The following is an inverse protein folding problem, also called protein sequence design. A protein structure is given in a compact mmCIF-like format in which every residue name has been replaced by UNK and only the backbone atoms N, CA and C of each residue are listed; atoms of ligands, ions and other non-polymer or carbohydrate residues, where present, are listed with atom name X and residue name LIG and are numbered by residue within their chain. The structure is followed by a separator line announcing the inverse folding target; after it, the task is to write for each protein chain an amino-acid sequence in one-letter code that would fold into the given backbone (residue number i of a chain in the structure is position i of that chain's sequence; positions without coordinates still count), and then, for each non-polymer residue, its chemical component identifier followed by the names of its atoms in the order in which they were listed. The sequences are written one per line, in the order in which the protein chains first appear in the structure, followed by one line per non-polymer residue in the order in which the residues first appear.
data_IF_253269600206
#
_entry.id   IF_253269600206
#
_cell.length_a   1.000
_cell.length_b   1.000
_cell.length_c   1.000
_cell.angle_alpha   90.00
_cell.angle_beta   90.00
_cell.angle_gamma   90.00
#
_symmetry.space_group_name_H-M   'P 1'
#
loop_
_entity.id
_entity.type
_entity.pdbx_description
1 polymer ?
#
# COMPACT_ATOMS: atom_id res chain seq x y z
N UNK A 1 -19.89 -38.68 -0.61
CA UNK A 1 -19.24 -38.54 -1.56
C UNK A 1 -18.79 -37.22 -1.09
N UNK A 2 -17.38 -36.73 -0.73
CA UNK A 2 -16.76 -36.13 -0.48
C UNK A 2 -16.28 -34.94 -1.31
N UNK A 3 -16.66 -33.97 -1.26
CA UNK A 3 -16.11 -32.77 -2.38
C UNK A 3 -14.99 -32.02 -1.96
N UNK A 4 -13.55 -32.88 -2.45
CA UNK A 4 -12.51 -32.05 -2.29
C UNK A 4 -12.86 -30.66 -2.49
N UNK A 5 -12.73 -30.09 -1.60
CA UNK A 5 -12.34 -28.18 -1.04
C UNK A 5 -11.04 -28.03 -1.50
N UNK A 6 -11.01 -27.70 -3.20
CA UNK A 6 -9.49 -26.79 -3.64
C UNK A 6 -10.09 -25.51 -3.38
N UNK A 7 -9.96 -25.27 -2.18
CA UNK A 7 -9.25 -23.76 -2.03
C UNK A 7 -8.15 -22.85 -2.90
N UNK A 8 -8.46 -23.09 -3.82
CA UNK A 8 -7.56 -22.50 -5.09
C UNK A 8 -6.92 -21.06 -4.68
N UNK A 9 -7.54 -20.28 -4.15
CA UNK A 9 -7.54 -18.92 -3.65
C UNK A 9 -5.68 -18.67 -3.02
N UNK A 10 -4.92 -18.58 -3.34
CA UNK A 10 -3.86 -18.19 -2.88
C UNK A 10 -3.69 -17.07 -1.94
N UNK A 11 -3.27 -17.89 -0.15
CA UNK A 11 -3.63 -17.61 0.87
C UNK A 11 -2.40 -16.27 0.75
N UNK A 12 -2.91 -15.34 1.30
CA UNK A 12 -2.04 -13.93 1.28
C UNK A 12 -0.51 -14.00 2.64
N UNK A 13 0.58 -14.55 2.13
CA UNK A 13 1.99 -14.90 2.33
C UNK A 13 2.69 -13.45 2.60
N UNK A 14 3.06 -13.10 3.83
CA UNK A 14 3.22 -11.85 3.87
C UNK A 14 5.00 -11.67 3.36
N UNK A 15 5.44 -12.79 3.67
CA UNK A 15 7.07 -12.68 3.05
C UNK A 15 7.05 -12.22 1.47
N UNK A 16 6.12 -13.09 0.46
CA UNK A 16 6.20 -12.87 -1.11
C UNK A 16 5.59 -11.97 -1.26
N UNK A 17 4.59 -11.08 -0.45
CA UNK A 17 3.32 -10.25 -0.94
C UNK A 17 3.28 -8.73 -0.57
N UNK A 18 4.51 -9.33 0.63
CA UNK A 18 4.86 -7.55 1.21
C UNK A 18 6.89 -7.18 0.42
N UNK A 19 7.13 -5.71 -0.21
CA UNK A 19 8.51 -5.55 -0.82
C UNK A 19 8.96 -5.16 0.22
N UNK A 20 10.31 -5.47 0.07
CA UNK A 20 11.46 -4.85 1.16
C UNK A 20 11.30 -3.22 1.37
N UNK A 21 11.26 -2.16 0.36
CA UNK A 21 10.87 -0.85 0.33
C UNK A 21 9.80 -0.72 1.15
N UNK A 22 8.25 -1.58 0.86
CA UNK A 22 7.41 -1.06 1.95
C UNK A 22 7.32 -1.37 3.17
N UNK A 23 8.46 -2.13 3.63
CA UNK A 23 8.65 -2.42 5.07
C UNK A 23 9.39 -1.25 5.04
N UNK A 24 10.81 -0.67 4.18
CA UNK A 24 11.46 0.28 4.94
C UNK A 24 10.78 1.73 4.91
N UNK A 25 10.03 2.18 4.24
CA UNK A 25 9.05 3.05 4.83
C UNK A 25 8.12 3.02 5.53
N UNK A 26 8.04 1.47 6.04
CA UNK A 26 6.97 1.66 7.50
C UNK A 26 7.91 2.15 8.70
N UNK A 27 9.21 1.62 8.49
CA UNK A 27 10.32 1.62 9.61
C UNK A 27 10.34 3.20 9.70
N UNK A 28 10.35 4.02 8.68
CA UNK A 28 10.81 5.45 8.85
C UNK A 28 10.10 6.21 9.22
N UNK A 29 8.66 5.46 8.88
CA UNK A 29 7.64 6.18 9.57
C UNK A 29 7.10 6.25 11.11
N UNK A 30 7.60 4.98 11.43
CA UNK A 30 7.40 4.23 12.81
C UNK A 30 8.85 4.78 13.94
N UNK A 31 9.66 5.67 13.01
CA UNK A 31 10.82 5.95 13.74
C UNK A 31 11.76 5.18 13.93
N UNK A 32 12.11 3.95 13.56
CA UNK A 32 13.08 3.52 13.46
C UNK A 32 14.53 3.72 12.65
N UNK A 33 15.54 3.22 13.15
CA UNK A 33 16.90 4.18 12.22
C UNK A 33 17.61 2.89 11.72
N UNK A 34 18.27 3.44 11.00
CA UNK A 34 19.21 2.46 9.81
C UNK A 34 20.56 3.06 10.54
N UNK A 35 20.98 1.45 11.15
CA UNK A 35 22.12 1.49 11.96
C UNK A 35 23.38 1.24 10.85
N UNK A 36 22.70 -0.03 10.12
CA UNK A 36 23.65 -0.47 9.28
C UNK A 36 23.08 -1.41 8.17
N UNK A 37 23.53 -0.85 6.82
CA UNK A 37 23.43 -1.28 5.18
C UNK A 37 24.48 -1.59 4.52
N UNK A 38 24.35 -2.59 3.66
CA UNK A 38 24.61 -3.16 2.72
C UNK A 38 24.02 -3.15 1.45
N UNK A 39 24.74 -2.41 0.29
CA UNK A 39 23.65 -1.78 -0.95
C UNK A 39 23.16 -3.14 -1.49
N UNK A 40 21.95 -3.48 -1.76
CA UNK A 40 21.15 -4.67 -2.94
C UNK A 40 21.61 -5.94 -1.63
N UNK A 41 21.88 -6.11 -0.37
CA UNK A 41 22.34 -7.11 0.25
C UNK A 41 21.40 -7.03 1.31
N UNK A 42 21.07 -5.90 2.08
CA UNK A 42 20.20 -6.40 3.56
C UNK A 42 20.63 -4.24 4.02
N UNK A 43 19.48 -4.07 5.29
CA UNK A 43 19.78 -2.85 6.11
C UNK A 43 19.68 -3.63 7.76
N UNK A 44 20.26 -3.01 8.52
CA UNK A 44 19.97 -3.32 9.98
C UNK A 44 19.65 -1.90 10.25
N UNK A 45 17.80 -2.19 11.39
CA UNK A 45 17.61 -1.08 11.78
C UNK A 45 17.07 -1.33 13.34
N UNK A 46 16.92 -0.68 13.85
CA UNK A 46 16.40 -0.36 15.43
C UNK A 46 16.21 0.96 15.51
N UNK A 47 15.12 0.11 16.79
CA UNK A 47 14.31 1.34 17.44
C UNK A 47 14.88 1.63 18.95
N UNK A 48 15.30 2.55 19.37
CA UNK A 48 15.20 2.75 20.68
C UNK A 48 14.41 2.53 21.44
N UNK A 49 12.92 3.00 20.93
CA UNK A 49 11.57 3.60 21.85
C UNK A 49 11.19 2.27 21.80
N UNK A 50 11.36 0.97 21.13
CA UNK A 50 10.64 -0.46 21.16
C UNK A 50 11.45 -1.24 22.05
N UNK A 51 12.70 -1.41 22.03
CA UNK A 51 13.95 -1.36 22.32
C UNK A 51 14.23 -2.85 21.88
N UNK A 52 14.37 -2.80 20.06
CA UNK A 52 14.10 -3.60 19.33
C UNK A 52 15.38 -3.51 18.11
N UNK A 53 15.68 -4.60 17.17
CA UNK A 53 16.53 -4.44 15.55
C UNK A 53 15.93 -5.73 15.03
N UNK A 54 16.22 -5.27 13.85
CA UNK A 54 15.74 -6.50 12.96
C UNK A 54 16.80 -6.14 11.45
N UNK A 55 16.77 -7.34 10.79
CA UNK A 55 17.41 -7.09 9.50
C UNK A 55 16.81 -7.36 8.64
N UNK A 56 16.62 -6.22 7.39
CA UNK A 56 15.27 -6.67 6.45
C UNK A 56 16.17 -6.60 4.97
N UNK A 57 16.14 -8.02 4.93
CA UNK A 57 16.89 -8.32 3.78
C UNK A 57 16.55 -7.82 2.17
N UNK A 58 17.43 -7.31 1.11
CA UNK A 58 16.93 -6.99 -0.02
C UNK A 58 17.53 -8.11 -1.39
N UNK A 59 18.15 -8.93 -1.42
CA UNK A 59 18.55 -9.86 -2.24
C UNK A 59 18.01 -10.96 -2.37
N UNK A 60 16.87 -11.29 -3.06
CA UNK A 60 15.48 -12.22 -3.53
C UNK A 60 16.44 -13.47 -3.94
N UNK A 61 17.92 -13.42 -4.82
CA UNK A 61 18.44 -14.32 -5.24
C UNK A 61 19.03 -15.31 -4.16
N UNK A 62 19.09 -14.86 -2.56
CA UNK A 62 19.83 -15.18 -1.86
C UNK A 62 18.52 -16.80 -1.55
N UNK A 63 19.13 -17.86 -1.01
CA UNK A 63 18.44 -18.47 -0.54
C UNK A 63 17.53 -18.63 0.91
N UNK A 64 18.37 -18.02 1.69
CA UNK A 64 17.16 -17.57 2.79
C UNK A 64 16.84 -16.51 2.97
N UNK A 65 16.67 -15.58 1.61
CA UNK A 65 16.06 -14.43 1.75
C UNK A 65 14.25 -14.07 2.08
N UNK A 66 13.55 -15.62 1.78
CA UNK A 66 12.54 -15.63 2.77
C UNK A 66 12.22 -16.05 3.91
N UNK A 67 13.47 -16.64 4.31
CA UNK A 67 13.65 -16.87 5.82
C UNK A 67 13.93 -15.44 6.83
N UNK A 68 14.52 -15.11 6.24
CA UNK A 68 15.30 -13.41 6.35
C UNK A 68 13.92 -12.79 6.20
N UNK A 69 13.00 -12.19 5.60
CA UNK A 69 11.90 -11.51 5.43
C UNK A 69 10.95 -11.83 6.53
N UNK A 70 10.81 -13.13 6.96
CA UNK A 70 9.41 -13.89 7.57
C UNK A 70 10.42 -12.79 9.54
N UNK A 71 11.44 -13.62 9.65
CA UNK A 71 12.05 -13.36 10.96
C UNK A 71 11.63 -11.76 11.24
N UNK A 72 12.37 -10.85 9.72
CA UNK A 72 11.76 -9.31 10.34
C UNK A 72 10.17 -9.17 10.42
N UNK A 73 9.22 -9.48 9.39
CA UNK A 73 8.01 -9.65 9.44
C UNK A 73 7.56 -9.52 10.88
N UNK A 74 7.73 -10.50 11.52
CA UNK A 74 7.63 -11.33 12.70
C UNK A 74 8.09 -10.96 13.89
N UNK A 75 9.19 -10.16 13.77
CA UNK A 75 9.27 -9.22 14.45
C UNK A 75 8.38 -7.90 14.71
N UNK A 76 8.31 -7.13 13.60
CA UNK A 76 7.17 -6.32 13.14
C UNK A 76 5.88 -6.87 14.34
N UNK A 77 5.79 -7.64 13.89
CA UNK A 77 4.07 -8.56 14.24
C UNK A 77 4.26 -8.55 15.48
N UNK A 78 5.15 -8.81 16.40
CA UNK A 78 5.12 -9.23 18.09
C UNK A 78 5.39 -8.25 18.61
N UNK A 79 5.97 -6.68 17.98
CA UNK A 79 6.32 -5.33 18.26
C UNK A 79 4.88 -4.76 18.60
N UNK A 80 4.62 -5.00 16.95
CA UNK A 80 3.34 -3.70 17.18
C UNK A 80 1.62 -4.34 17.62
N UNK A 81 2.04 -6.02 18.02
CA UNK A 81 1.20 -6.85 18.62
C UNK A 81 -0.42 -7.06 17.58
N UNK A 82 0.28 -7.43 16.22
CA UNK A 82 -0.42 -7.77 15.11
C UNK A 82 -0.35 -9.12 15.22
N UNK A 83 -2.30 -9.70 15.03
CA UNK A 83 -2.95 -10.94 15.82
C UNK A 83 -3.34 -11.17 14.24
N UNK A 84 -2.54 -11.18 13.05
CA UNK A 84 -3.10 -11.36 11.76
C UNK A 84 -2.08 -10.95 10.84
N UNK A 85 -2.20 -11.42 9.61
CA UNK A 85 -1.20 -11.09 8.28
C UNK A 85 -2.05 -10.13 7.36
N UNK A 86 -3.46 -10.19 7.56
CA UNK A 86 -4.16 -8.80 7.36
C UNK A 86 -3.57 -7.76 7.83
N UNK A 87 -3.84 -7.61 9.18
CA UNK A 87 -3.34 -6.62 10.14
C UNK A 87 -1.72 -5.85 10.16
N UNK A 88 -0.93 -7.11 9.74
CA UNK A 88 0.58 -7.09 9.73
C UNK A 88 0.59 -5.83 8.08
N UNK A 89 -0.06 -6.59 7.17
CA UNK A 89 -0.04 -5.62 5.90
C UNK A 89 -1.24 -4.58 5.73
N UNK A 90 -1.67 -4.37 6.61
CA UNK A 90 -2.53 -3.02 6.55
C UNK A 90 -1.54 -1.94 7.25
N UNK A 91 -0.79 -2.14 8.39
CA UNK A 91 0.17 -1.72 9.26
C UNK A 91 0.72 -1.24 8.53
N UNK A 92 1.98 -2.11 7.63
CA UNK A 92 3.05 -1.90 6.61
C UNK A 92 2.96 -1.03 5.43
N UNK A 93 1.39 -1.31 4.73
CA UNK A 93 1.00 -0.61 3.24
C UNK A 93 0.72 0.92 3.96
N UNK A 94 0.12 0.91 5.18
CA UNK A 94 -0.30 2.41 5.99
C UNK A 94 0.87 3.16 5.48
N UNK A 95 1.77 3.03 5.94
CA UNK A 95 3.20 4.10 6.18
C UNK A 95 3.19 4.92 4.75
N UNK A 96 2.84 4.05 3.11
CA UNK A 96 3.14 5.01 2.33
C UNK A 96 1.58 5.15 1.37
N UNK A 97 0.39 4.93 2.15
CA UNK A 97 -1.07 5.11 1.61
C UNK A 97 -1.77 5.60 2.56
N UNK A 98 -2.47 6.00 2.39
CA UNK A 98 -3.88 6.77 3.20
C UNK A 98 -5.04 5.10 2.75
N UNK A 99 -5.37 4.21 3.31
CA UNK A 99 -6.07 3.28 3.25
C UNK A 99 -7.56 3.53 3.72
N UNK A 100 -8.34 2.86 2.91
CA UNK A 100 -9.87 3.29 3.14
C UNK A 100 -10.37 2.04 3.24
N UNK A 101 -11.08 1.54 3.74
CA UNK A 101 -11.93 0.54 4.29
C UNK A 101 -13.62 0.58 3.84
N UNK A 102 -13.85 -0.20 3.09
CA UNK A 102 -15.39 0.31 2.82
C UNK A 102 -16.07 -1.59 2.83
N UNK A 103 -17.37 -1.47 3.76
CA UNK A 103 -18.14 -2.74 3.55
C UNK A 103 -19.16 -2.34 3.48
N UNK A 104 -19.91 -3.51 2.43
CA UNK A 104 -20.86 -3.30 1.56
C UNK A 104 -22.37 -3.31 2.35
N UNK A 105 -23.07 -2.45 2.71
CA UNK A 105 -24.21 -2.32 3.66
C UNK A 105 -24.99 -3.36 3.11
N UNK A 106 -24.75 -4.57 3.33
CA UNK A 106 -25.76 -5.60 3.17
C UNK A 106 -25.83 -6.67 3.92
N UNK A 107 -26.81 -7.69 4.45
CA UNK A 107 -26.65 -8.84 4.33
C UNK A 107 -26.09 -9.76 4.39
N UNK A 108 -24.98 -10.47 4.18
CA UNK A 108 -24.29 -11.82 3.63
C UNK A 108 -25.03 -12.96 3.32
N UNK A 109 -25.37 -13.74 2.63
CA UNK A 109 -25.90 -15.07 2.40
C UNK A 109 -25.00 -15.67 2.14
N UNK A 110 -23.89 -17.31 2.96
CA UNK A 110 -22.74 -17.76 3.12
C UNK A 110 -21.47 -16.82 2.72
N UNK A 111 -21.53 -15.92 3.20
CA UNK A 111 -20.50 -15.31 2.39
C UNK A 111 -20.01 -14.48 1.47
N UNK A 112 -21.01 -14.58 0.84
CA UNK A 112 -21.44 -13.84 -0.30
C UNK A 112 -22.35 -12.65 -0.26
N UNK A 113 -21.95 -11.88 -1.77
CA UNK A 113 -23.06 -10.88 -1.93
C UNK A 113 -23.45 -11.16 -3.69
N UNK A 114 -24.63 -10.10 -3.94
CA UNK A 114 -25.11 -10.76 -4.86
C UNK A 114 -23.87 -9.70 -5.88
N UNK A 115 -24.34 -9.75 -7.25
CA UNK A 115 -22.56 -9.46 -8.28
C UNK A 115 -22.92 -7.98 -8.81
N UNK A 116 -24.50 -7.71 -8.84
CA UNK A 116 -25.07 -6.27 -9.08
C UNK A 116 -24.11 -5.55 -7.65
N UNK A 117 -24.44 -6.04 -6.52
CA UNK A 117 -24.22 -5.27 -5.36
C UNK A 117 -22.75 -4.85 -5.57
N UNK A 118 -22.30 -5.72 -6.10
CA UNK A 118 -20.44 -6.04 -6.00
C UNK A 118 -20.49 -4.52 -6.89
N UNK A 119 -20.81 -4.57 -8.43
CA UNK A 119 -20.96 -3.65 -8.85
C UNK A 119 -21.67 -2.20 -9.20
N UNK A 120 -22.33 -2.06 -7.95
CA UNK A 120 -23.14 -1.21 -7.13
C UNK A 120 -21.75 -0.03 -6.37
N UNK A 121 -21.34 -1.09 -5.53
CA UNK A 121 -20.42 -0.72 -4.41
C UNK A 121 -18.91 -0.40 -5.06
N UNK A 122 -18.34 -0.66 -6.32
CA UNK A 122 -17.65 -0.72 -7.16
C UNK A 122 -17.32 1.04 -7.63
N UNK A 123 -18.76 0.98 -8.49
CA UNK A 123 -19.12 2.38 -9.10
C UNK A 123 -19.51 3.37 -8.20
N UNK A 124 -19.78 2.88 -6.81
CA UNK A 124 -20.29 4.20 -5.56
C UNK A 124 -18.51 4.63 -5.18
N UNK A 125 -17.52 3.51 -5.34
CA UNK A 125 -16.55 3.78 -4.52
C UNK A 125 -15.58 5.40 -5.30
N UNK A 126 -15.95 4.23 -6.82
CA UNK A 126 -14.85 5.30 -7.83
C UNK A 126 -15.73 7.13 -7.95
N UNK A 127 -17.15 6.99 -7.26
CA UNK A 127 -17.56 8.18 -7.46
C UNK A 127 -17.56 8.86 -6.10
N UNK A 128 -17.44 8.02 -4.71
CA UNK A 128 -17.20 9.09 -3.69
C UNK A 128 -15.21 9.39 -4.04
N UNK A 129 -14.58 8.82 -4.26
CA UNK A 129 -13.11 9.41 -4.42
C UNK A 129 -12.64 10.25 -5.13
N UNK A 130 -13.60 10.26 -6.27
CA UNK A 130 -13.62 11.80 -7.49
C UNK A 130 -14.28 12.74 -6.93
N UNK A 131 -15.50 12.72 -5.82
CA UNK A 131 -15.87 14.15 -5.25
C UNK A 131 -15.13 14.16 -3.88
N UNK A 132 -14.08 13.21 -3.33
CA UNK A 132 -13.44 13.41 -2.13
C UNK A 132 -11.84 14.42 -2.94
N UNK A 133 -11.57 13.80 -4.23
CA UNK A 133 -10.54 14.71 -4.76
C UNK A 133 -10.95 15.88 -5.71
N UNK A 134 -11.77 15.92 -5.91
CA UNK A 134 -12.84 17.39 -6.29
C UNK A 134 -12.76 18.18 -5.14
N UNK A 135 -13.07 17.77 -4.00
CA UNK A 135 -13.53 18.82 -2.85
C UNK A 135 -11.78 19.08 -2.70
N UNK A 136 -11.15 18.11 -2.30
CA UNK A 136 -9.61 18.51 -1.37
C UNK A 136 -8.75 19.24 -3.13
N UNK A 137 -9.01 19.92 -4.07
CA UNK A 137 -8.61 20.35 -4.74
C UNK A 137 -9.14 21.73 -4.87
N UNK A 138 -10.37 21.60 -4.83
CA UNK A 138 -11.13 23.05 -5.00
C UNK A 138 -12.98 22.68 -4.01
N UNK A 139 -12.35 23.54 -2.34
CA UNK A 139 -13.42 23.21 -1.64
C UNK A 139 -14.97 23.90 -2.33
N UNK A 140 -15.59 23.10 -2.40
CA UNK A 140 -16.89 23.85 -3.25
C UNK A 140 -17.91 22.89 -2.59
N UNK A 141 -19.39 23.18 -1.99
CA UNK A 141 -20.65 22.71 -1.64
C UNK A 141 -21.23 21.57 -2.51
N UNK A 142 -21.22 21.92 -3.91
CA UNK A 142 -21.28 21.27 -5.23
C UNK A 142 -20.08 21.12 -6.27
N UNK A 143 -20.07 19.86 -7.11
CA UNK A 143 -19.06 19.64 -8.40
C UNK A 143 -19.92 19.26 -9.56
N UNK A 144 -20.35 20.34 -9.81
CA UNK A 144 -21.41 20.25 -11.05
C UNK A 144 -20.74 21.34 -11.72
N UNK A 145 -20.49 20.45 -13.15
CA UNK A 145 -19.44 21.04 -14.53
C UNK A 145 -18.13 20.12 -14.39
N UNK A 146 -17.47 20.49 -15.47
CA UNK A 146 -16.12 19.74 -15.81
C UNK A 146 -15.22 19.63 -14.60
N UNK A 147 -15.16 18.33 -14.12
CA UNK A 147 -14.47 17.70 -13.17
C UNK A 147 -12.80 18.46 -13.37
N UNK A 148 -11.76 18.53 -12.31
CA UNK A 148 -10.36 18.56 -12.84
C UNK A 148 -9.60 17.96 -13.14
N UNK A 149 -8.57 18.12 -14.12
CA UNK A 149 -8.11 16.81 -14.65
C UNK A 149 -7.24 15.64 -13.87
N UNK A 150 -6.54 16.90 -13.10
CA UNK A 150 -5.90 16.24 -11.59
C UNK A 150 -6.52 14.75 -10.80
N UNK A 151 -7.78 15.55 -10.79
CA UNK A 151 -8.75 14.44 -9.70
C UNK A 151 -9.29 13.13 -10.95
N UNK A 152 -9.05 13.46 -11.89
CA UNK A 152 -9.25 12.29 -12.93
C UNK A 152 -7.80 11.41 -13.02
N UNK A 153 -7.15 12.03 -12.99
CA UNK A 153 -5.69 11.66 -12.87
C UNK A 153 -4.90 10.73 -11.53
N UNK A 154 -5.60 11.49 -10.60
CA UNK A 154 -5.66 10.96 -8.92
C UNK A 154 -5.93 9.72 -9.26
N UNK A 155 -7.21 9.49 -9.40
CA UNK A 155 -8.31 8.30 -9.90
C UNK A 155 -7.38 7.12 -10.08
N UNK A 156 -6.59 7.11 -11.40
CA UNK A 156 -5.73 6.43 -11.82
C UNK A 156 -4.59 5.74 -11.22
N UNK A 157 -4.42 6.29 -10.19
CA UNK A 157 -2.83 6.06 -9.37
C UNK A 157 -4.01 5.56 -7.81
N UNK A 158 -5.39 5.38 -7.63
CA UNK A 158 -5.89 4.82 -6.97
C UNK A 158 -6.28 3.33 -6.76
N UNK A 159 -5.83 1.82 -5.86
CA UNK A 159 -5.99 0.66 -6.09
C UNK A 159 -6.51 0.38 -5.24
N UNK A 160 -7.57 -0.73 -6.09
CA UNK A 160 -8.10 -1.90 -5.19
C UNK A 160 -7.31 -2.76 -4.17
N UNK A 161 -7.21 -3.01 -3.06
CA UNK A 161 -6.37 -4.31 -3.02
C UNK A 161 -7.41 -5.49 -2.52
N UNK A 162 -6.82 -6.45 -2.00
CA UNK A 162 -7.91 -8.09 -1.92
C UNK A 162 -8.61 -7.71 -0.61
N UNK A 163 -10.26 -7.88 -0.92
CA UNK A 163 -11.02 -8.01 0.04
C UNK A 163 -10.53 -8.62 1.26
N UNK A 164 -10.94 -8.32 2.52
CA UNK A 164 -10.47 -8.67 3.82
C UNK A 164 -11.02 -10.34 3.50
N UNK A 165 -10.51 -11.14 4.38
CA UNK A 165 -10.88 -12.35 4.50
C UNK A 165 -12.31 -12.33 5.69
N UNK A 166 -13.55 -13.17 4.68
CA UNK A 166 -14.79 -13.85 5.62
C UNK A 166 -15.43 -12.35 5.63
N UNK A 167 -15.12 -11.10 4.72
CA UNK A 167 -16.25 -10.22 4.82
C UNK A 167 -16.23 -9.30 2.96
N UNK A 168 -17.33 -8.67 3.84
CA UNK A 168 -17.15 -7.85 1.98
C UNK A 168 -16.47 -6.09 2.29
N UNK A 169 -15.92 -6.42 2.86
CA UNK A 169 -15.00 -5.01 2.88
C UNK A 169 -13.73 -5.52 1.85
N UNK A 170 -13.98 -3.83 1.06
CA UNK A 170 -12.77 -3.42 0.22
C UNK A 170 -11.77 -2.79 0.27
N UNK A 171 -10.47 -3.04 0.22
CA UNK A 171 -9.52 -2.10 0.96
C UNK A 171 -9.06 -1.03 -0.76
N UNK A 172 -9.11 0.00 -0.42
CA UNK A 172 -8.62 1.05 -1.06
C UNK A 172 -7.68 1.25 -0.88
N UNK A 173 -6.36 1.80 -1.60
CA UNK A 173 -5.07 2.41 -1.58
C UNK A 173 -4.69 3.76 -2.28
N UNK A 174 -4.61 4.81 -1.23
CA UNK A 174 -4.22 6.01 -2.43
C UNK A 174 -2.98 6.19 -1.81
N UNK A 175 -1.91 6.04 -2.65
CA UNK A 175 -1.01 6.71 -2.41
C UNK A 175 -0.44 7.86 -1.99
N UNK A 176 0.84 8.26 -1.12
CA UNK A 176 1.09 9.53 -0.86
C UNK A 176 2.43 9.35 -1.52
N UNK A 177 2.82 10.58 -2.26
CA UNK A 177 4.56 10.58 -2.78
C UNK A 177 5.54 11.06 -1.21
N UNK A 178 6.31 10.49 -1.11
CA UNK A 178 7.29 10.95 -0.41
C UNK A 178 7.90 11.53 -0.98
N UNK A 179 7.70 13.05 0.11
CA UNK A 179 8.36 14.14 -0.55
C UNK A 179 9.99 14.16 -0.91
N UNK A 180 10.73 12.89 -0.69
CA UNK A 180 12.03 12.59 -0.99
C UNK A 180 11.70 12.13 -2.11
N UNK A 181 11.23 11.82 -3.07
CA UNK A 181 11.00 11.01 -4.42
C UNK A 181 10.94 12.26 -5.91
N UNK A 182 10.72 13.67 -5.17
CA UNK A 182 10.71 14.30 -6.46
C UNK A 182 11.99 15.22 -7.06
N UNK A 183 13.15 14.21 -6.97
CA UNK A 183 14.27 14.60 -7.22
C UNK A 183 14.21 14.36 -9.25
N UNK A 184 13.43 13.97 -9.75
CA UNK A 184 13.27 13.88 -10.96
C UNK A 184 13.96 15.30 -11.87
N UNK A 185 14.56 15.83 -11.66
CA UNK A 185 15.13 16.92 -12.87
C UNK A 185 15.04 16.56 -14.37
N UNK A 186 14.32 17.06 -14.87
CA UNK A 186 14.00 16.86 -16.23
C UNK A 186 15.66 17.22 -17.10
N UNK A 187 16.34 16.51 -17.71
CA UNK A 187 17.59 16.81 -18.17
C UNK A 187 16.98 18.20 -19.40
N UNK A 188 17.31 19.66 -18.51
CA UNK A 188 17.39 20.13 -19.67
C UNK A 188 18.40 20.12 -20.84
N UNK A 189 17.68 19.51 -21.78
CA UNK A 189 18.96 19.61 -22.99
C UNK A 189 19.59 21.03 -23.72
N UNK A 190 20.58 21.19 -23.54
CA UNK A 190 21.18 22.03 -23.82
C UNK A 190 20.79 23.26 -24.78
N UNK A 191 20.13 24.08 -25.21
CA UNK A 191 20.06 24.91 -26.14
C UNK A 191 21.35 26.05 -26.07
N UNK A 192 22.85 25.98 -26.82
CA UNK A 192 23.61 26.69 -27.34
C UNK A 192 22.75 28.33 -27.14
N UNK A 193 23.46 29.37 -26.65
CA UNK A 193 23.06 30.74 -27.01
C UNK A 193 24.39 30.69 -27.52
N UNK A 194 24.43 30.99 -29.03
CA UNK A 194 25.91 31.30 -29.38
C UNK A 194 25.64 33.22 -28.97
N UNK A 195 26.65 33.54 -28.78
CA UNK A 195 27.20 34.92 -28.43
C UNK A 195 27.75 35.01 -30.13
N UNK A 196 27.63 36.54 -30.84
CA UNK A 196 28.37 36.99 -31.87
C UNK A 196 28.03 38.63 -31.06
N UNK A 197 29.47 38.77 -31.44
CA UNK A 197 29.71 40.72 -31.14
C UNK A 197 28.94 41.79 -31.76
#
# INVERSE_FOLDING_TARGET
MSVAQRDDARSFQPANDLSPAAIEAFLKVAGWEQVDKRDGVFAVWESEREDASLLLPYNRAYRDYRARLSDALETIADIYKLTSSEALELKITGAQSDILLLRADQPTIDGSIPLEEAQGLLSGVNQMMLAAACSAIRPRASNRGRKPEAAAEFLKEVRMGHTMRGSFVITIYARHDDPGSRNHRPRMSGRSWRQNP
#
